data_IF_259934059660
#
_entry.id   IF_259934059660
#
_cell.length_a   1.000
_cell.length_b   1.000
_cell.length_c   1.000
_cell.angle_alpha   90.00
_cell.angle_beta   90.00
_cell.angle_gamma   90.00
#
_symmetry.space_group_name_H-M   'P 1'
#
loop_
_entity.id
_entity.type
_entity.pdbx_description
1 polymer ?
#
# COMPACT_ATOMS: atom_id res chain seq x y z
N UNK A 1 7.46 -40.66 14.98
CA UNK A 1 8.56 -41.81 14.28
C UNK A 1 7.82 -41.94 12.73
N UNK A 2 8.01 -41.31 11.32
CA UNK A 2 8.84 -39.83 11.05
C UNK A 2 7.46 -39.20 10.79
N UNK A 3 7.92 -37.77 10.68
CA UNK A 3 8.23 -36.46 10.00
C UNK A 3 7.36 -36.83 8.57
N UNK A 4 6.48 -35.44 8.84
CA UNK A 4 5.58 -34.70 7.67
C UNK A 4 6.61 -33.68 7.53
N UNK A 5 7.41 -34.16 6.57
CA UNK A 5 8.13 -33.52 5.83
C UNK A 5 7.99 -31.97 4.97
N UNK A 6 7.82 -31.10 6.04
CA UNK A 6 7.12 -29.34 5.44
C UNK A 6 8.19 -28.89 4.82
N UNK A 7 7.97 -29.03 3.38
CA UNK A 7 8.85 -28.28 2.35
C UNK A 7 8.51 -26.89 2.63
N UNK A 8 9.64 -26.06 2.09
CA UNK A 8 9.12 -24.73 2.19
C UNK A 8 8.61 -24.47 1.11
N UNK A 9 7.42 -23.15 1.16
CA UNK A 9 7.16 -23.19 0.21
C UNK A 9 8.30 -21.46 -0.40
N UNK A 10 8.74 -22.10 -1.28
CA UNK A 10 9.54 -21.49 -2.23
C UNK A 10 8.64 -21.50 -3.65
N UNK A 11 7.76 -20.40 -3.68
CA UNK A 11 6.89 -20.34 -4.69
C UNK A 11 7.81 -19.98 -5.52
N UNK A 12 8.75 -20.13 -6.13
CA UNK A 12 9.65 -19.42 -7.69
C UNK A 12 8.83 -19.39 -8.50
N UNK A 13 7.91 -18.15 -9.62
CA UNK A 13 7.09 -18.32 -10.47
C UNK A 13 8.06 -18.75 -11.43
N UNK A 14 8.43 -19.54 -12.69
CA UNK A 14 9.19 -20.10 -13.56
C UNK A 14 8.65 -18.85 -14.99
N UNK A 15 7.78 -17.87 -14.57
CA UNK A 15 7.22 -16.90 -15.54
C UNK A 15 8.49 -15.49 -15.24
N UNK A 16 9.04 -15.35 -15.73
CA UNK A 16 9.82 -14.10 -15.94
C UNK A 16 8.66 -12.72 -16.03
N UNK A 17 7.80 -13.29 -16.92
CA UNK A 17 6.83 -12.19 -16.93
C UNK A 17 5.47 -11.81 -15.50
N UNK A 18 5.26 -12.83 -14.92
CA UNK A 18 4.57 -12.73 -13.51
C UNK A 18 5.80 -12.17 -12.88
N UNK A 19 7.07 -12.71 -12.88
CA UNK A 19 7.84 -11.89 -11.47
C UNK A 19 7.95 -10.70 -11.87
N UNK A 20 8.07 -10.23 -12.86
CA UNK A 20 8.05 -8.58 -13.35
C UNK A 20 6.94 -7.91 -12.74
N UNK A 21 5.57 -8.51 -12.98
CA UNK A 21 4.07 -8.22 -12.51
C UNK A 21 4.31 -7.90 -10.88
N UNK A 22 4.37 -9.04 -10.14
CA UNK A 22 5.00 -9.43 -8.78
C UNK A 22 5.65 -8.05 -8.41
N UNK A 23 6.72 -8.12 -8.63
CA UNK A 23 7.58 -6.80 -8.40
C UNK A 23 6.98 -5.56 -8.50
N UNK A 24 6.46 -5.32 -9.16
CA UNK A 24 5.83 -3.99 -9.62
C UNK A 24 4.72 -3.37 -8.98
N UNK A 25 3.36 -4.70 -8.63
CA UNK A 25 2.69 -4.60 -7.31
C UNK A 25 3.42 -4.77 -6.29
N UNK A 26 4.41 -5.17 -5.68
CA UNK A 26 5.46 -5.19 -4.45
C UNK A 26 5.30 -3.50 -4.17
N UNK A 27 5.84 -3.21 -5.33
CA UNK A 27 6.52 -1.62 -4.71
C UNK A 27 5.39 -0.51 -5.07
N UNK A 28 3.97 -1.11 -5.15
CA UNK A 28 3.09 -0.11 -5.09
C UNK A 28 2.54 0.62 -4.32
N UNK A 29 2.95 0.36 -3.07
CA UNK A 29 2.97 1.18 -1.45
C UNK A 29 3.43 2.53 -1.90
N UNK A 30 4.89 2.56 -2.23
CA UNK A 30 5.84 3.01 -2.67
C UNK A 30 5.40 4.55 -3.72
N UNK A 31 4.71 4.02 -4.39
CA UNK A 31 4.16 4.69 -5.46
C UNK A 31 2.95 5.47 -5.41
N UNK A 32 2.09 5.00 -4.16
CA UNK A 32 0.53 5.61 -3.52
C UNK A 32 1.50 6.69 -2.65
N UNK A 33 2.70 6.49 -1.67
CA UNK A 33 3.03 7.45 -0.87
C UNK A 33 3.84 8.52 -1.63
N UNK A 34 4.22 8.37 -2.73
CA UNK A 34 4.73 9.51 -3.43
C UNK A 34 4.12 10.32 -3.96
N UNK A 35 2.90 9.64 -4.68
CA UNK A 35 1.55 10.29 -5.14
C UNK A 35 0.99 11.27 -3.83
N UNK A 36 0.80 10.94 -2.59
CA UNK A 36 0.48 11.51 -1.53
C UNK A 36 0.87 12.82 -1.02
N UNK A 37 2.39 12.67 -1.10
CA UNK A 37 3.41 13.37 -0.89
C UNK A 37 2.68 14.75 -2.05
N UNK A 38 3.13 14.12 -3.40
CA UNK A 38 2.77 15.35 -4.19
C UNK A 38 1.51 16.05 -4.21
N UNK A 39 0.07 15.26 -3.60
CA UNK A 39 -0.77 15.45 -3.90
C UNK A 39 -0.86 16.66 -2.76
N UNK A 40 -0.41 16.66 -1.52
CA UNK A 40 -0.14 17.03 -0.01
C UNK A 40 0.41 18.66 -0.34
N UNK A 41 1.27 18.53 -1.54
CA UNK A 41 1.97 19.71 -1.69
C UNK A 41 1.39 20.71 -2.45
N UNK A 42 0.38 19.69 -3.54
CA UNK A 42 -0.74 20.60 -4.18
C UNK A 42 -1.82 21.29 -3.29
N UNK A 43 -2.37 20.87 -2.31
CA UNK A 43 -3.31 21.19 -1.44
C UNK A 43 -2.96 22.41 -0.91
N UNK A 44 -1.22 22.62 -0.34
CA UNK A 44 -1.02 23.86 -0.36
C UNK A 44 -0.41 24.90 -0.85
N UNK A 45 -0.78 24.79 -2.21
CA UNK A 45 -0.06 25.37 -3.36
C UNK A 45 0.59 25.76 -3.90
N UNK A 46 1.72 24.57 -3.41
CA UNK A 46 3.45 24.26 -4.48
C UNK A 46 3.03 24.68 -5.50
N UNK A 47 4.10 25.59 -6.21
CA UNK A 47 3.91 25.42 -7.83
C UNK A 47 3.93 24.35 -8.54
N UNK A 48 5.16 23.56 -8.30
CA UNK A 48 5.10 22.26 -9.01
C UNK A 48 4.93 20.90 -8.74
N UNK A 49 3.97 21.59 -7.75
CA UNK A 49 3.19 20.25 -7.04
C UNK A 49 2.27 19.32 -8.32
N UNK A 50 1.50 20.60 -8.76
CA UNK A 50 0.39 19.46 -10.20
C UNK A 50 1.40 18.92 -11.07
N UNK A 51 2.56 19.74 -11.77
CA UNK A 51 3.43 19.36 -12.63
C UNK A 51 3.77 17.39 -12.09
N UNK A 52 4.19 17.63 -10.67
CA UNK A 52 4.82 16.26 -10.58
C UNK A 52 3.82 15.31 -10.79
N UNK A 53 2.38 15.43 -9.93
CA UNK A 53 1.48 14.79 -9.88
C UNK A 53 1.25 14.14 -11.30
N UNK A 54 1.29 15.27 -12.43
CA UNK A 54 1.43 14.88 -14.12
C UNK A 54 1.96 13.41 -14.28
N UNK A 55 3.40 14.36 -14.13
CA UNK A 55 4.44 13.02 -14.20
C UNK A 55 3.90 11.57 -13.22
N UNK A 56 3.89 11.40 -12.18
CA UNK A 56 3.41 10.43 -11.59
C UNK A 56 2.68 9.72 -12.24
N UNK A 57 1.37 10.08 -12.36
CA UNK A 57 0.23 9.59 -13.25
C UNK A 57 0.38 8.96 -14.73
N UNK A 58 1.05 10.15 -15.12
CA UNK A 58 1.74 9.64 -16.89
C UNK A 58 2.63 8.18 -16.39
N UNK A 59 3.49 7.79 -15.62
CA UNK A 59 4.29 6.79 -15.12
C UNK A 59 3.73 5.58 -14.84
N UNK A 60 2.27 5.74 -14.32
CA UNK A 60 1.50 4.70 -13.77
C UNK A 60 0.59 4.27 -14.91
N UNK A 61 0.08 5.38 -16.20
CA UNK A 61 -0.51 5.19 -17.42
C UNK A 61 0.41 4.42 -18.21
N UNK A 62 1.53 4.89 -18.36
CA UNK A 62 2.22 3.82 -19.11
C UNK A 62 2.47 2.23 -18.48
N UNK A 63 3.12 2.52 -17.17
CA UNK A 63 3.72 1.28 -17.21
C UNK A 63 2.44 0.20 -16.57
N UNK A 64 1.55 0.84 -16.16
CA UNK A 64 0.13 -0.37 -15.61
C UNK A 64 0.20 -1.64 -16.94
N UNK A 65 -0.17 -1.07 -18.23
CA UNK A 65 -0.60 -1.70 -18.97
C UNK A 65 0.80 -2.40 -19.44
N UNK A 66 1.86 -2.23 -19.62
CA UNK A 66 2.97 -3.20 -19.57
C UNK A 66 3.60 -4.46 -18.28
N UNK A 67 2.27 -4.14 -17.17
CA UNK A 67 2.73 -5.18 -16.31
C UNK A 67 1.13 -6.19 -15.72
N UNK A 68 0.42 -5.69 -17.11
CA UNK A 68 -0.81 -6.55 -17.38
C UNK A 68 -2.25 -5.88 -16.13
N UNK A 69 -2.27 -4.93 -15.36
CA UNK A 69 -2.94 -3.77 -14.41
C UNK A 69 -3.35 -2.45 -15.34
N UNK A 70 -4.99 -3.43 -16.18
CA UNK A 70 -5.35 -2.42 -16.98
C UNK A 70 -6.43 -1.05 -16.02
N UNK A 71 -6.47 -1.24 -14.90
CA UNK A 71 -7.37 -0.71 -13.95
C UNK A 71 -6.84 0.08 -13.38
N UNK A 72 -5.52 0.35 -12.82
CA UNK A 72 -4.39 1.01 -12.82
C UNK A 72 -3.79 1.99 -14.04
N UNK A 73 -3.82 1.44 -14.96
CA UNK A 73 -3.49 2.36 -16.29
C UNK A 73 -4.72 3.34 -16.52
N UNK A 74 -6.19 2.61 -16.39
CA UNK A 74 -6.96 3.64 -16.38
C UNK A 74 -7.54 4.79 -15.69
N UNK A 75 -7.37 4.24 -14.69
CA UNK A 75 -7.36 5.73 -13.53
C UNK A 75 -6.26 6.59 -13.40
N UNK A 76 -4.73 5.76 -13.85
CA UNK A 76 -4.00 7.16 -13.70
C UNK A 76 -3.88 7.72 -15.05
N UNK A 77 -4.56 7.51 -16.10
CA UNK A 77 -4.90 8.29 -17.50
C UNK A 77 -6.02 8.92 -17.54
N UNK A 78 -6.77 8.66 -16.49
CA UNK A 78 -7.62 9.68 -16.00
C UNK A 78 -7.30 10.94 -15.17
N UNK A 79 -6.95 10.42 -14.31
CA UNK A 79 -6.43 11.68 -13.74
C UNK A 79 -5.38 12.55 -14.09
N UNK A 80 -4.26 11.78 -15.57
CA UNK A 80 -3.57 12.68 -15.71
C UNK A 80 -4.60 13.82 -17.09
N UNK A 81 -5.54 12.92 -17.51
CA UNK A 81 -6.21 13.90 -18.69
C UNK A 81 -6.92 14.96 -17.84
N UNK A 82 -7.13 14.83 -16.24
CA UNK A 82 -7.96 16.09 -15.77
C UNK A 82 -6.82 17.09 -15.75
N UNK A 83 -5.83 16.90 -15.39
CA UNK A 83 -4.54 17.86 -15.36
C UNK A 83 -4.45 18.46 -16.32
N UNK A 84 -4.18 18.15 -17.95
CA UNK A 84 -3.92 18.37 -19.19
C UNK A 84 -5.14 19.30 -19.49
N UNK A 85 -6.21 18.63 -19.19
CA UNK A 85 -7.33 19.51 -19.87
C UNK A 85 -7.91 20.69 -18.84
N UNK A 86 -7.80 22.04 -19.69
CA UNK A 86 -8.39 23.38 -19.09
C UNK A 86 -10.13 23.48 -18.88
N UNK A 87 -10.07 23.85 -17.42
CA UNK A 87 -8.98 24.73 -16.77
C UNK A 87 -8.41 23.94 -15.90
N UNK A 88 -6.82 24.46 -15.69
CA UNK A 88 -5.45 23.92 -15.09
C UNK A 88 -6.40 23.63 -13.56
N UNK A 89 -6.18 22.51 -13.01
CA UNK A 89 -6.76 22.28 -11.65
C UNK A 89 -6.10 23.25 -10.37
N UNK A 90 -6.94 23.50 -9.21
CA UNK A 90 -6.56 24.61 -8.21
C UNK A 90 -6.48 23.43 -7.24
N UNK A 91 -5.70 23.82 -5.91
CA UNK A 91 -6.09 23.01 -4.77
C UNK A 91 -7.23 22.77 -4.15
N UNK A 92 -8.49 23.69 -4.86
CA UNK A 92 -9.45 23.26 -4.00
C UNK A 92 -10.35 21.67 -5.15
N UNK A 93 -9.83 21.03 -6.46
CA UNK A 93 -9.73 20.24 -6.87
C UNK A 93 -9.16 19.28 -6.19
N UNK A 94 -8.58 19.02 -5.16
CA UNK A 94 -7.31 18.02 -4.72
C UNK A 94 -8.20 16.99 -3.87
N UNK A 95 -9.36 16.90 -3.93
CA UNK A 95 -10.58 15.86 -3.52
C UNK A 95 -10.65 14.70 -4.77
N UNK A 96 -10.50 15.45 -6.09
CA UNK A 96 -10.47 14.68 -7.02
C UNK A 96 -9.06 13.31 -7.36
N UNK A 97 -8.28 14.32 -7.07
CA UNK A 97 -6.67 12.81 -7.06
C UNK A 97 -6.54 12.39 -5.54
N UNK A 98 -7.18 13.14 -4.72
CA UNK A 98 -7.33 11.69 -3.70
C UNK A 98 -8.29 10.42 -3.87
N UNK A 99 -9.08 10.97 -4.43
CA UNK A 99 -10.07 9.38 -4.63
C UNK A 99 -9.71 8.89 -5.87
N UNK A 100 -8.58 9.47 -6.57
CA UNK A 100 -8.29 8.84 -8.32
C UNK A 100 -6.60 7.99 -7.11
N UNK A 101 -5.97 8.27 -6.10
CA UNK A 101 -5.46 7.58 -5.65
C UNK A 101 -6.10 6.42 -4.59
N UNK A 102 -7.10 6.64 -4.18
CA UNK A 102 -7.85 5.70 -3.59
C UNK A 102 -8.05 4.39 -4.21
N UNK A 103 -8.86 4.78 -5.72
CA UNK A 103 -8.98 3.71 -6.67
C UNK A 103 -8.08 3.35 -7.20
N UNK A 104 -6.92 3.70 -7.35
CA UNK A 104 -5.57 3.14 -7.56
C UNK A 104 -5.13 2.00 -6.52
N UNK A 105 -5.39 2.74 -5.10
CA UNK A 105 -4.55 1.74 -4.00
C UNK A 105 -5.82 0.04 -4.45
N UNK A 106 -7.26 0.59 -4.56
CA UNK A 106 -8.23 -0.39 -4.35
C UNK A 106 -7.65 -1.39 -5.82
N UNK A 107 -7.23 -0.55 -7.03
CA UNK A 107 -7.01 -1.39 -8.07
C UNK A 107 -5.76 -2.64 -8.05
N UNK A 108 -4.59 -1.92 -7.27
CA UNK A 108 -3.52 -2.38 -6.81
C UNK A 108 -3.82 -3.55 -5.60
N UNK A 109 -4.62 -3.59 -4.90
CA UNK A 109 -5.23 -4.57 -3.86
C UNK A 109 -5.85 -5.99 -4.53
N UNK A 110 -6.73 -5.47 -5.48
CA UNK A 110 -7.54 -6.53 -5.92
C UNK A 110 -6.52 -7.58 -6.94
N UNK A 111 -5.58 -6.82 -7.44
CA UNK A 111 -4.20 -7.24 -8.36
C UNK A 111 -3.55 -8.18 -7.45
N UNK A 112 -2.98 -7.95 -6.64
CA UNK A 112 -2.17 -8.80 -5.40
C UNK A 112 -3.06 -10.16 -5.45
N UNK A 113 -4.38 -9.70 -5.39
CA UNK A 113 -5.65 -10.84 -4.50
C UNK A 113 -5.49 -12.31 -5.81
N UNK A 114 -5.59 -11.30 -6.92
CA UNK A 114 -5.88 -12.16 -8.60
C UNK A 114 -4.59 -12.83 -8.70
N UNK A 115 -3.46 -11.78 -8.67
CA UNK A 115 -2.31 -12.75 -8.69
C UNK A 115 -1.81 -14.09 -7.19
N UNK A 116 -2.69 -13.90 -6.68
CA UNK A 116 -2.18 -15.06 -5.40
C UNK A 116 -1.17 -14.53 -4.61
N UNK A 117 -1.06 -13.47 -4.18
CA UNK A 117 0.35 -12.42 -3.70
C UNK A 117 -0.33 -12.53 -2.04
N UNK A 118 0.29 -12.22 -1.50
CA UNK A 118 -0.44 -11.64 -0.07
C UNK A 118 -0.58 -10.02 -0.11
N UNK A 119 -1.75 -9.44 -0.30
CA UNK A 119 -1.97 -8.26 -0.36
C UNK A 119 -1.09 -7.52 0.76
N UNK A 120 -0.10 -6.17 0.23
CA UNK A 120 0.67 -5.70 1.32
C UNK A 120 0.38 -5.73 2.55
N UNK A 121 -0.93 -5.63 3.07
CA UNK A 121 -1.76 -5.93 4.14
C UNK A 121 -1.51 -7.11 4.81
N UNK A 122 -1.47 -8.14 4.16
CA UNK A 122 -1.32 -9.69 4.27
C UNK A 122 0.13 -9.78 4.47
N UNK A 123 1.26 -9.07 3.95
CA UNK A 123 2.66 -9.55 4.71
C UNK A 123 2.78 -9.24 5.73
N UNK A 124 2.51 -10.11 6.45
CA UNK A 124 2.99 -11.08 8.03
C UNK A 124 3.51 -12.27 8.07
N UNK A 125 4.54 -12.05 7.41
CA UNK A 125 5.75 -13.42 7.58
C UNK A 125 4.87 -14.32 8.64
N UNK A 126 4.71 -16.21 8.83
CA UNK A 126 3.92 -16.46 9.51
C UNK A 126 4.94 -17.23 10.92
N UNK A 127 5.42 -16.15 11.44
CA UNK A 127 5.54 -15.91 12.62
C UNK A 127 5.34 -14.78 13.73
N UNK A 128 4.08 -14.91 14.68
CA UNK A 128 3.36 -14.57 15.20
C UNK A 128 3.92 -13.20 15.73
N UNK A 129 3.34 -11.92 15.33
CA UNK A 129 3.60 -10.58 15.77
C UNK A 129 3.50 -10.06 17.08
N UNK A 130 4.56 -10.03 18.19
CA UNK A 130 4.60 -9.75 19.26
C UNK A 130 4.44 -8.04 19.50
N UNK A 131 3.49 -7.61 20.19
CA UNK A 131 3.17 -6.02 20.53
C UNK A 131 3.83 -6.72 22.14
N UNK A 132 4.32 -5.15 22.64
CA UNK A 132 5.02 -5.07 24.06
C UNK A 132 3.69 -3.37 23.96
N UNK A 133 2.94 -3.57 25.52
CA UNK A 133 2.07 -2.24 25.35
C UNK A 133 2.90 -2.15 27.31
N UNK A 134 3.35 -0.76 27.16
CA UNK A 134 3.91 -0.20 28.09
C UNK A 134 3.08 0.69 28.75
N UNK A 135 1.89 0.22 29.23
CA UNK A 135 0.92 0.85 29.75
C UNK A 135 0.05 0.26 31.32
N UNK A 136 -0.13 1.54 32.05
CA UNK A 136 -0.98 0.90 33.03
C UNK A 136 -2.46 0.21 32.83
N UNK A 137 -3.32 -0.24 33.78
CA UNK A 137 -4.41 -0.43 33.29
C UNK A 137 -5.34 0.53 33.26
N UNK A 138 -6.22 0.20 32.35
CA UNK A 138 -7.04 1.30 31.33
C UNK A 138 -8.36 1.05 30.54
N UNK A 139 -8.82 1.44 30.18
CA UNK A 139 -10.11 1.14 28.84
C UNK A 139 -9.24 1.04 27.99
N UNK A 140 -8.14 2.43 27.54
CA UNK A 140 -7.71 2.56 26.42
C UNK A 140 -6.44 1.41 26.06
N UNK A 141 -6.27 0.59 27.20
CA UNK A 141 -5.50 -0.37 27.11
C UNK A 141 -6.20 -1.55 26.39
N UNK A 142 -7.31 -2.09 27.38
CA UNK A 142 -7.89 -3.17 26.54
C UNK A 142 -8.08 -2.94 25.63
N UNK A 143 -8.26 -1.77 24.82
CA UNK A 143 -8.56 -1.67 23.61
C UNK A 143 -7.89 -1.64 22.56
N UNK A 144 -6.93 -1.04 23.02
CA UNK A 144 -5.53 -1.30 22.07
C UNK A 144 -4.73 -3.00 22.18
N UNK A 145 -5.21 -3.33 23.32
CA UNK A 145 -5.14 -5.13 23.43
C UNK A 145 -6.03 -5.85 22.34
N UNK A 146 -7.42 -5.49 22.35
CA UNK A 146 -7.95 -6.37 21.21
C UNK A 146 -8.01 -5.52 20.32
N UNK A 147 -7.65 -4.82 19.63
CA UNK A 147 -7.26 -4.44 18.45
C UNK A 147 -6.22 -4.84 17.77
N UNK A 148 -5.45 -4.85 18.45
CA UNK A 148 -3.88 -5.75 18.06
C UNK A 148 -3.73 -7.07 17.80
N UNK A 149 -4.80 -7.77 18.66
CA UNK A 149 -5.01 -9.27 18.72
C UNK A 149 -6.17 -9.66 17.07
N UNK A 150 -7.01 -8.56 17.05
CA UNK A 150 -7.68 -8.67 15.61
C UNK A 150 -6.80 -9.12 14.89
N UNK A 151 -5.79 -8.44 14.79
CA UNK A 151 -5.00 -8.27 13.61
C UNK A 151 -3.68 -9.27 13.66
N UNK A 152 -3.45 -10.18 14.84
CA UNK A 152 -3.15 -11.14 14.83
C UNK A 152 -2.15 -10.94 15.39
N UNK A 153 -1.86 -9.97 16.78
CA UNK A 153 -0.82 -9.86 17.63
C UNK A 153 -0.82 -10.51 18.52
N UNK A 154 0.24 -11.37 19.09
CA UNK A 154 0.54 -11.92 20.78
C UNK A 154 0.40 -10.25 21.58
N UNK A 155 -0.22 -10.42 22.12
CA UNK A 155 0.08 -8.69 23.10
C UNK A 155 1.01 -9.05 24.56
N UNK A 156 1.53 -8.27 24.63
CA UNK A 156 2.74 -8.81 26.10
C UNK A 156 2.47 -7.44 26.85
N UNK A 157 1.94 -7.10 28.01
CA UNK A 157 1.84 -6.04 28.84
C UNK A 157 2.36 -6.16 29.71
N UNK A 158 3.48 -4.63 29.93
CA UNK A 158 4.14 -4.56 30.97
C UNK A 158 4.29 -3.66 31.58
N UNK A 159 4.24 -2.99 32.80
CA UNK A 159 4.12 -1.66 34.26
C UNK A 159 5.44 -1.15 33.96
N UNK A 160 6.26 -1.49 33.89
CA UNK A 160 7.78 -0.90 33.65
C UNK A 160 8.29 -1.48 32.48
N UNK A 161 9.51 -1.07 32.32
CA UNK A 161 10.26 -0.90 31.11
C UNK A 161 10.96 -1.89 30.54
N UNK A 162 11.14 -2.62 29.54
CA UNK A 162 11.07 -3.88 29.13
C UNK A 162 12.77 -3.99 28.66
N UNK A 163 13.90 -4.50 29.22
CA UNK A 163 15.12 -4.32 28.92
C UNK A 163 14.98 -5.19 27.14
N UNK A 164 15.15 -4.39 26.25
CA UNK A 164 15.05 -5.16 24.91
C UNK A 164 15.83 -6.60 24.05
N UNK A 165 16.59 -7.09 24.96
CA UNK A 165 17.22 -8.00 24.68
C UNK A 165 17.32 -8.92 25.26
#
# INVERSE_FOLDING_TARGET
>A
MSETDSAPFDGAVDDPILQLQWEYIREAPERLAELRKDLAAFRVGEPDALDSLKRRFHKLAGSGGSYGLPRVTEIARAAEQRILTPPRPTPQDADLFEQAITDLKDAFDASSVMAGMPSPESRLPGFGYRAILLMGPGPLRNEIERSLGEVGFVVAIHESEVDPW
#
